data_IF_322273122126
#
_entry.id   IF_322273122126
#
_cell.length_a   1.000
_cell.length_b   1.000
_cell.length_c   1.000
_cell.angle_alpha   90.00
_cell.angle_beta   90.00
_cell.angle_gamma   90.00
#
_symmetry.space_group_name_H-M   'P 1'
#
loop_
_entity.id
_entity.type
_entity.pdbx_description
1 polymer ?
#
# COMPACT_ATOMS: atom_id res chain seq x y z
N UNK A 1 -12.12 42.72 33.30
CA UNK A 1 -13.05 43.13 31.82
C UNK A 1 -12.15 43.97 31.27
N UNK A 2 -11.51 44.01 30.57
CA UNK A 2 -10.04 44.74 29.50
C UNK A 2 -11.06 45.57 28.25
N UNK A 3 -11.02 47.58 28.90
CA UNK A 3 -11.51 47.98 27.91
C UNK A 3 -10.64 48.38 27.08
N UNK A 4 -9.66 47.57 26.61
CA UNK A 4 -8.61 48.13 25.72
C UNK A 4 -8.36 47.86 24.25
N UNK A 5 -9.55 47.08 24.07
CA UNK A 5 -9.76 46.80 22.60
C UNK A 5 -10.43 47.81 21.66
N UNK A 6 -10.93 48.82 22.26
CA UNK A 6 -11.49 50.10 21.76
C UNK A 6 -10.57 50.98 21.01
N UNK A 7 -9.75 51.54 21.40
CA UNK A 7 -8.54 52.49 21.67
C UNK A 7 -7.53 51.50 19.93
N UNK A 8 -7.53 50.13 20.60
CA UNK A 8 -6.66 49.63 19.49
C UNK A 8 -7.43 49.78 18.13
N UNK A 9 -8.84 49.60 17.75
CA UNK A 9 -9.41 49.65 16.81
C UNK A 9 -9.37 51.02 15.87
N UNK A 10 -9.31 52.18 16.40
CA UNK A 10 -9.19 53.28 16.22
C UNK A 10 -7.88 53.58 15.44
N UNK A 11 -6.50 52.94 15.98
CA UNK A 11 -5.41 53.59 15.79
C UNK A 11 -5.09 52.87 14.53
N UNK A 12 -5.30 51.35 14.37
CA UNK A 12 -5.40 50.27 13.08
C UNK A 12 -5.96 50.64 11.85
N UNK A 13 -7.63 50.95 12.45
CA UNK A 13 -7.95 50.77 10.96
C UNK A 13 -8.08 52.51 10.26
N UNK A 14 -8.52 52.28 9.08
CA UNK A 14 -8.48 53.34 7.91
C UNK A 14 -9.16 54.68 8.34
N UNK A 15 -8.96 55.85 8.14
CA UNK A 15 -10.13 56.67 9.14
C UNK A 15 -11.51 57.09 8.90
N UNK A 16 -11.57 56.13 7.93
CA UNK A 16 -13.37 56.31 7.32
C UNK A 16 -14.17 55.17 8.06
N UNK A 17 -13.61 54.58 8.63
CA UNK A 17 -14.19 53.16 9.83
C UNK A 17 -13.73 53.49 10.81
N UNK A 18 -12.90 54.81 11.44
CA UNK A 18 -12.57 55.10 12.68
C UNK A 18 -13.56 55.56 13.61
N UNK A 19 -14.80 55.54 13.26
CA UNK A 19 -15.96 56.63 14.27
C UNK A 19 -17.22 55.30 14.17
N UNK A 20 -16.49 54.00 13.59
CA UNK A 20 -17.73 53.11 12.99
C UNK A 20 -18.24 52.20 14.26
N UNK A 21 -19.46 51.74 14.46
CA UNK A 21 -19.69 50.72 15.34
C UNK A 21 -19.85 49.29 15.14
N UNK A 22 -19.06 49.23 14.24
CA UNK A 22 -18.61 47.78 13.66
C UNK A 22 -17.90 46.73 14.61
N UNK A 23 -18.74 46.49 16.21
CA UNK A 23 -17.71 45.31 17.47
C UNK A 23 -17.71 44.63 16.66
N UNK A 24 -17.55 43.44 15.72
CA UNK A 24 -17.62 42.35 15.33
C UNK A 24 -16.73 41.95 15.06
N UNK A 25 -15.48 42.65 14.37
CA UNK A 25 -13.78 42.17 14.31
C UNK A 25 -13.19 43.58 15.16
N UNK A 26 -11.89 43.06 14.75
CA UNK A 26 -10.62 44.01 15.93
C UNK A 26 -10.45 45.10 15.02
N UNK A 27 -10.30 45.01 13.32
CA UNK A 27 -9.81 46.51 12.35
C UNK A 27 -10.04 46.02 11.25
N UNK A 28 -10.29 47.13 10.73
CA UNK A 28 -10.57 47.08 8.90
C UNK A 28 -9.54 47.34 8.52
N UNK A 29 -9.17 46.72 7.58
CA UNK A 29 -7.75 47.31 6.37
C UNK A 29 -8.17 47.37 5.12
N UNK A 30 -7.18 48.19 3.86
CA UNK A 30 -7.89 47.58 2.64
C UNK A 30 -7.34 47.31 2.14
N UNK A 31 -7.42 45.95 0.99
CA UNK A 31 -6.22 45.12 0.38
C UNK A 31 -7.02 45.61 -0.55
N UNK A 32 -6.50 45.91 -1.45
CA UNK A 32 -6.61 45.93 -3.35
C UNK A 32 -7.56 46.84 -3.71
N UNK A 33 -8.24 47.78 -3.06
CA UNK A 33 -9.26 48.85 -3.12
C UNK A 33 -10.77 47.99 -2.04
N UNK A 34 -10.59 47.19 -2.30
CA UNK A 34 -11.65 46.47 -1.12
C UNK A 34 -11.02 46.73 0.88
N UNK A 35 -12.15 46.89 1.70
CA UNK A 35 -12.44 46.85 2.72
C UNK A 35 -12.54 45.38 3.40
N UNK A 36 -11.39 45.03 4.15
CA UNK A 36 -11.48 43.88 4.56
C UNK A 36 -11.24 43.96 6.17
N UNK A 37 -12.44 42.75 6.94
CA UNK A 37 -12.86 43.29 8.03
C UNK A 37 -11.28 42.05 8.89
N UNK A 38 -10.40 42.36 9.69
CA UNK A 38 -9.69 41.70 10.31
C UNK A 38 -10.08 40.97 12.10
N UNK A 39 -10.73 39.94 11.80
CA UNK A 39 -11.12 39.21 12.88
C UNK A 39 -10.29 39.35 14.26
N UNK A 40 -10.92 39.31 15.51
CA UNK A 40 -10.33 39.33 16.84
C UNK A 40 -9.47 38.22 16.95
N UNK A 41 -8.05 37.92 16.55
CA UNK A 41 -7.12 36.96 17.39
C UNK A 41 -7.38 36.38 18.60
N UNK A 42 -7.99 35.89 18.85
CA UNK A 42 -8.38 35.27 20.33
C UNK A 42 -6.93 34.52 20.24
N UNK A 43 -6.24 34.62 21.27
CA UNK A 43 -4.87 34.20 21.99
C UNK A 43 -5.14 32.96 22.31
N UNK A 44 -6.26 32.27 21.97
CA UNK A 44 -6.19 30.40 22.25
C UNK A 44 -5.47 29.62 21.16
N UNK A 45 -5.05 28.45 21.75
CA UNK A 45 -4.22 27.86 20.84
C UNK A 45 -5.53 26.68 19.85
N UNK A 46 -5.86 27.60 18.93
CA UNK A 46 -5.63 26.71 17.46
C UNK A 46 -4.54 26.76 16.60
N UNK A 47 -3.26 27.05 17.50
CA UNK A 47 -2.44 26.17 16.77
C UNK A 47 -1.67 25.54 17.50
N UNK A 48 -2.13 25.16 18.56
CA UNK A 48 -1.78 23.59 19.43
C UNK A 48 -3.14 22.74 18.52
N UNK A 49 -2.39 22.05 17.51
CA UNK A 49 -2.15 20.60 17.30
C UNK A 49 -2.29 20.40 18.70
N UNK A 50 -4.34 20.01 18.58
CA UNK A 50 -4.51 18.82 19.78
C UNK A 50 -3.21 18.00 19.87
N UNK A 51 -2.74 18.19 21.24
CA UNK A 51 -1.55 16.78 21.67
C UNK A 51 -2.30 15.90 21.45
N UNK A 52 -3.58 15.17 21.53
CA UNK A 52 -3.83 13.69 21.20
C UNK A 52 -4.65 13.75 19.78
N UNK A 53 -4.04 14.81 18.57
CA UNK A 53 -4.49 14.53 17.75
C UNK A 53 -3.21 13.77 16.95
N UNK A 54 -2.01 14.38 17.28
CA UNK A 54 -0.25 13.77 17.26
C UNK A 54 0.22 12.06 17.83
N UNK A 55 -1.04 12.18 19.23
CA UNK A 55 -0.82 10.63 19.59
C UNK A 55 -1.01 9.08 19.02
N UNK A 56 -2.07 9.59 17.60
CA UNK A 56 -3.21 8.52 17.16
C UNK A 56 -2.32 8.78 15.67
N UNK A 57 -0.92 9.34 15.28
CA UNK A 57 0.15 9.14 14.11
C UNK A 57 0.66 8.08 14.48
N UNK A 58 0.61 6.94 13.63
CA UNK A 58 1.09 5.86 13.45
C UNK A 58 2.57 5.90 13.42
N UNK A 59 3.49 5.67 13.90
CA UNK A 59 4.84 5.57 13.84
C UNK A 59 5.91 4.93 12.70
N UNK A 60 4.91 4.18 12.42
CA UNK A 60 4.99 3.46 10.90
C UNK A 60 5.26 4.17 9.98
N UNK A 61 6.90 3.93 8.95
CA UNK A 61 6.90 4.84 8.19
C UNK A 61 6.36 3.89 6.58
N UNK A 62 5.86 2.81 6.75
CA UNK A 62 5.59 1.94 5.42
C UNK A 62 4.44 0.89 5.93
N UNK A 63 3.80 0.86 5.07
CA UNK A 63 2.37 -0.05 5.18
C UNK A 63 2.48 -1.91 5.54
N UNK A 64 1.78 -2.45 5.72
CA UNK A 64 2.26 -3.56 6.30
C UNK A 64 2.56 -4.57 5.23
N UNK A 65 1.52 -4.11 3.94
CA UNK A 65 1.75 -4.32 2.28
C UNK A 65 3.08 -4.38 1.98
N UNK A 66 3.30 -3.16 1.64
CA UNK A 66 5.03 -3.10 1.54
C UNK A 66 5.82 -3.97 2.32
N UNK A 67 5.85 -3.74 3.73
CA UNK A 67 6.90 -5.04 4.37
C UNK A 67 6.53 -6.32 4.05
N UNK A 68 5.14 -6.87 3.81
CA UNK A 68 4.94 -8.54 3.55
C UNK A 68 5.66 -8.58 1.86
N UNK A 69 4.99 -7.88 0.93
CA UNK A 69 5.72 -7.80 -0.73
C UNK A 69 6.69 -7.58 -1.06
N UNK A 70 7.43 -6.63 -0.09
CA UNK A 70 8.82 -6.61 -0.50
C UNK A 70 9.69 -7.50 -0.83
N UNK A 71 10.38 -7.46 -1.70
CA UNK A 71 11.62 -8.58 -2.62
C UNK A 71 12.73 -8.18 -1.49
N UNK A 72 12.85 -9.48 -0.69
CA UNK A 72 13.94 -9.78 0.42
C UNK A 72 15.21 -10.18 -0.44
N UNK A 73 16.40 -9.77 0.54
CA UNK A 73 17.69 -9.95 -0.32
C UNK A 73 17.50 -12.04 0.22
N UNK A 74 18.22 -12.61 -0.49
CA UNK A 74 18.32 -14.08 -0.48
C UNK A 74 19.69 -13.89 0.78
N UNK A 75 19.72 -13.73 1.73
CA UNK A 75 20.38 -14.13 3.05
C UNK A 75 21.16 -15.81 2.93
N UNK A 76 22.03 -16.17 3.25
CA UNK A 76 22.69 -17.19 3.43
C UNK A 76 23.62 -17.27 4.27
N UNK A 77 23.88 -18.62 4.42
CA UNK A 77 25.32 -19.14 5.51
C UNK A 77 26.59 -17.70 5.73
N UNK A 78 26.91 -17.70 4.27
CA UNK A 78 28.13 -17.22 3.86
C UNK A 78 28.46 -15.82 4.19
N UNK A 79 27.31 -14.93 3.74
CA UNK A 79 26.90 -13.65 3.74
C UNK A 79 27.93 -12.95 5.10
N UNK A 80 28.72 -11.96 4.96
CA UNK A 80 29.25 -10.93 5.79
C UNK A 80 28.49 -10.00 6.26
N UNK A 81 27.38 -9.22 6.02
CA UNK A 81 26.05 -8.69 6.18
C UNK A 81 24.97 -9.37 6.04
N UNK A 82 24.46 -9.86 7.85
CA UNK A 82 23.48 -10.03 7.51
C UNK A 82 22.71 -9.61 9.58
N UNK A 83 21.53 -9.21 9.02
CA UNK A 83 20.73 -8.78 10.49
C UNK A 83 20.92 -9.60 11.55
N UNK A 84 21.60 -9.22 12.68
CA UNK A 84 21.78 -9.40 13.69
C UNK A 84 20.39 -10.10 14.62
N UNK A 85 19.88 -10.95 14.06
CA UNK A 85 18.35 -11.73 14.65
C UNK A 85 19.15 -13.23 15.21
N UNK A 86 18.09 -13.42 16.28
CA UNK A 86 18.62 -14.64 17.28
C UNK A 86 18.45 -16.01 15.97
N UNK A 87 19.33 -16.82 16.41
CA UNK A 87 19.85 -17.83 15.37
C UNK A 87 18.39 -19.02 15.98
N UNK A 88 18.16 -19.30 13.95
CA UNK A 88 17.12 -20.24 13.98
C UNK A 88 17.50 -21.26 12.56
N UNK A 89 17.48 -22.29 13.25
CA UNK A 89 18.20 -23.35 12.20
C UNK A 89 17.34 -23.11 10.51
N UNK A 90 15.77 -22.88 10.81
CA UNK A 90 15.12 -23.25 9.70
C UNK A 90 15.09 -21.38 9.27
N UNK A 91 15.70 -20.73 9.62
CA UNK A 91 15.69 -18.95 8.66
C UNK A 91 16.63 -19.61 7.61
N UNK A 92 16.07 -18.26 6.42
CA UNK A 92 16.66 -18.36 5.30
C UNK A 92 18.88 -18.30 5.17
N UNK A 93 18.70 -17.02 6.29
CA UNK A 93 19.96 -16.80 6.30
C UNK A 93 21.04 -17.51 7.11
N UNK A 94 20.83 -18.83 7.64
CA UNK A 94 21.41 -20.25 8.48
C UNK A 94 21.22 -21.45 7.47
N UNK A 95 20.63 -20.91 5.99
CA UNK A 95 20.56 -22.05 5.21
C UNK A 95 22.40 -21.62 3.93
N UNK A 96 22.44 -22.78 3.43
CA UNK A 96 23.41 -22.44 2.19
C UNK A 96 22.92 -22.14 1.23
N UNK A 97 23.91 -21.16 0.49
CA UNK A 97 22.95 -20.51 -0.75
C UNK A 97 22.60 -21.49 -1.79
N UNK A 98 21.22 -21.30 -2.26
CA UNK A 98 21.16 -21.82 -3.29
C UNK A 98 21.26 -21.66 -4.82
N UNK A 99 21.91 -22.07 -5.72
CA UNK A 99 22.32 -22.03 -6.85
C UNK A 99 20.73 -20.81 -7.50
N UNK A 100 21.52 -19.87 -7.93
CA UNK A 100 21.15 -19.05 -8.76
C UNK A 100 20.46 -19.86 -10.13
N UNK A 101 18.84 -19.82 -10.54
CA UNK A 101 19.01 -20.39 -11.85
C UNK A 101 18.92 -19.44 -12.87
N UNK A 102 19.94 -19.71 -13.39
CA UNK A 102 20.50 -18.93 -14.85
C UNK A 102 19.10 -19.13 -15.80
N UNK A 103 18.77 -18.17 -16.25
CA UNK A 103 17.42 -18.74 -17.21
C UNK A 103 18.49 -18.77 -18.88
N UNK A 104 18.05 -19.72 -19.36
CA UNK A 104 18.80 -20.07 -20.64
C UNK A 104 18.22 -18.82 -21.86
N UNK A 105 19.37 -18.41 -22.61
CA UNK A 105 19.00 -17.92 -23.31
C UNK A 105 18.78 -18.11 -24.89
N UNK A 106 17.89 -19.39 -24.52
CA UNK A 106 16.89 -19.67 -26.38
C UNK A 106 15.65 -20.39 -24.94
N UNK A 107 14.94 -20.76 -25.30
CA UNK A 107 13.89 -21.79 -25.35
C UNK A 107 14.33 -23.24 -25.80
N UNK A 108 14.85 -24.10 -24.80
CA UNK A 108 15.80 -24.68 -24.75
C UNK A 108 15.21 -25.98 -23.47
N UNK A 109 14.69 -26.86 -23.83
CA UNK A 109 14.29 -27.96 -22.51
C UNK A 109 15.56 -29.01 -22.76
N UNK A 110 16.43 -28.87 -21.54
CA UNK A 110 17.37 -29.58 -21.45
C UNK A 110 16.76 -30.64 -20.03
N UNK A 111 16.67 -31.96 -20.39
CA UNK A 111 16.65 -33.20 -19.63
C UNK A 111 17.61 -33.40 -19.03
N UNK A 112 18.04 -33.30 -18.00
CA UNK A 112 19.49 -33.61 -16.98
C UNK A 112 18.88 -34.97 -16.58
N UNK A 113 19.35 -36.12 -17.36
CA UNK A 113 19.24 -37.08 -16.97
C UNK A 113 20.43 -37.53 -15.51
N UNK A 114 19.98 -37.56 -14.38
CA UNK A 114 21.04 -37.91 -12.89
C UNK A 114 21.99 -39.07 -13.20
N UNK A 115 22.80 -39.33 -12.36
CA UNK A 115 23.94 -40.44 -11.99
C UNK A 115 22.68 -41.56 -11.58
N UNK A 116 23.32 -42.90 -12.46
CA UNK A 116 22.47 -44.03 -12.11
C UNK A 116 22.08 -44.36 -10.47
N UNK A 117 23.02 -43.55 -10.08
CA UNK A 117 23.18 -43.91 -8.44
C UNK A 117 22.58 -43.03 -7.52
N UNK A 118 21.77 -41.90 -8.18
CA UNK A 118 20.84 -41.09 -7.55
C UNK A 118 19.73 -41.31 -7.63
N UNK A 119 18.48 -41.81 -6.89
CA UNK A 119 16.89 -42.55 -6.88
C UNK A 119 16.63 -41.11 -6.12
N UNK A 120 16.15 -40.18 -7.48
CA UNK A 120 15.10 -39.04 -6.97
C UNK A 120 13.50 -39.76 -7.84
N UNK A 121 12.80 -40.08 -6.93
CA UNK A 121 11.43 -40.28 -7.35
C UNK A 121 10.73 -39.26 -8.23
N UNK A 122 10.95 -37.88 -8.23
CA UNK A 122 10.02 -37.27 -8.89
C UNK A 122 11.00 -36.80 -10.15
N UNK A 123 11.65 -37.23 -10.70
CA UNK A 123 11.95 -36.84 -12.61
C UNK A 123 10.86 -36.70 -13.35
N UNK A 124 9.91 -37.37 -13.07
CA UNK A 124 8.50 -37.82 -14.22
C UNK A 124 7.37 -36.62 -13.54
N UNK A 125 7.49 -35.13 -12.55
CA UNK A 125 6.60 -34.23 -12.56
C UNK A 125 6.34 -33.40 -13.89
N UNK A 126 5.24 -34.23 -14.56
CA UNK A 126 4.92 -33.68 -15.41
C UNK A 126 4.75 -32.13 -15.32
N UNK A 127 4.47 -31.21 -16.20
CA UNK A 127 4.14 -29.79 -16.01
C UNK A 127 2.48 -29.55 -16.69
N UNK A 128 1.88 -30.69 -17.43
CA UNK A 128 0.71 -31.10 -17.28
C UNK A 128 0.17 -30.82 -16.06
N UNK A 129 0.00 -29.24 -16.08
CA UNK A 129 -1.58 -29.03 -14.89
C UNK A 129 -2.54 -29.06 -15.91
N UNK A 130 -3.30 -30.33 -15.07
CA UNK A 130 -5.09 -30.51 -15.52
C UNK A 130 -5.37 -29.03 -16.04
N UNK A 131 -5.70 -28.69 -17.03
CA UNK A 131 -6.28 -27.16 -17.79
C UNK A 131 -8.16 -27.68 -16.70
N UNK A 132 -7.88 -27.96 -16.13
CA UNK A 132 -9.44 -27.42 -15.30
C UNK A 132 -10.02 -26.44 -15.74
N UNK A 133 -9.99 -25.69 -17.55
CA UNK A 133 -11.42 -24.98 -17.66
C UNK A 133 -11.94 -24.69 -16.41
N UNK A 134 -12.24 -23.16 -16.08
CA UNK A 134 -13.81 -23.36 -14.66
C UNK A 134 -14.87 -23.40 -15.96
N UNK A 135 -16.06 -24.72 -15.82
CA UNK A 135 -17.05 -24.60 -16.06
C UNK A 135 -17.81 -23.16 -16.44
N UNK A 136 -18.17 -22.57 -17.13
CA UNK A 136 -19.17 -21.22 -16.85
C UNK A 136 -20.55 -21.96 -16.73
N UNK A 137 -20.63 -21.00 -15.46
CA UNK A 137 -21.94 -21.16 -14.63
C UNK A 137 -23.26 -21.18 -15.61
N UNK A 138 -24.02 -22.40 -15.99
CA UNK A 138 -24.90 -22.48 -16.82
C UNK A 138 -25.88 -22.26 -15.89
N UNK A 139 -27.25 -21.70 -16.34
CA UNK A 139 -29.15 -21.04 -15.92
C UNK A 139 -29.43 -22.02 -16.02
N UNK A 140 -29.06 -23.19 -16.75
CA UNK A 140 -30.51 -24.62 -17.27
C UNK A 140 -29.88 -25.55 -16.10
N UNK A 141 -31.08 -25.60 -15.29
CA UNK A 141 -31.17 -27.05 -13.79
C UNK A 141 -31.72 -28.45 -15.00
N UNK A 142 -31.63 -28.34 -16.22
CA UNK A 142 -32.35 -30.13 -17.26
C UNK A 142 -31.05 -30.68 -17.13
N UNK A 143 -31.22 -31.76 -16.38
CA UNK A 143 -29.92 -32.63 -16.53
C UNK A 143 -29.51 -33.21 -18.10
N UNK A 144 -30.70 -33.16 -19.22
CA UNK A 144 -30.75 -33.62 -20.42
C UNK A 144 -29.90 -32.78 -21.21
N UNK A 145 -30.14 -31.53 -20.89
CA UNK A 145 -29.18 -30.19 -21.71
C UNK A 145 -28.46 -30.20 -21.32
N UNK A 146 -27.65 -30.22 -20.11
CA UNK A 146 -26.30 -30.54 -19.57
C UNK A 146 -25.53 -31.73 -20.09
N UNK A 147 -25.80 -32.95 -20.09
CA UNK A 147 -25.83 -33.69 -20.60
C UNK A 147 -25.01 -33.71 -22.48
N UNK A 148 -26.11 -33.38 -22.74
CA UNK A 148 -25.71 -33.07 -24.22
C UNK A 148 -24.43 -31.81 -24.56
N UNK A 149 -25.04 -31.03 -23.73
CA UNK A 149 -23.47 -30.07 -24.10
C UNK A 149 -22.31 -30.56 -23.69
N UNK A 150 -22.09 -31.00 -22.44
CA UNK A 150 -20.64 -31.79 -21.96
C UNK A 150 -20.61 -32.81 -22.59
N UNK A 151 -21.46 -33.12 -23.43
CA UNK A 151 -20.63 -34.02 -24.34
C UNK A 151 -20.36 -33.37 -25.95
N UNK A 152 -21.44 -32.63 -26.01
CA UNK A 152 -20.33 -31.14 -27.44
C UNK A 152 -19.15 -30.73 -26.82
N UNK A 153 -18.61 -30.29 -25.31
CA UNK A 153 -17.70 -29.71 -25.11
C UNK A 153 -16.61 -30.82 -25.58
N UNK A 154 -16.70 -32.16 -24.85
CA UNK A 154 -15.80 -33.00 -25.31
C UNK A 154 -15.33 -32.98 -26.18
N UNK A 155 -15.99 -33.19 -27.10
CA UNK A 155 -15.84 -33.46 -28.88
C UNK A 155 -15.21 -32.57 -29.46
N UNK A 156 -14.96 -31.35 -29.01
CA UNK A 156 -14.44 -30.32 -29.58
C UNK A 156 -13.39 -30.19 -29.18
N UNK A 157 -12.90 -30.56 -27.92
CA UNK A 157 -12.11 -30.39 -27.54
C UNK A 157 -10.80 -31.80 -27.87
N UNK A 158 -11.44 -32.62 -28.21
CA UNK A 158 -10.75 -33.96 -28.84
C UNK A 158 -10.86 -34.05 -30.59
N UNK A 159 -11.41 -32.58 -31.38
CA UNK A 159 -11.02 -32.63 -32.19
C UNK A 159 -9.94 -31.36 -32.59
#
# INVERSE_FOLDING_TARGET
>A
MNDNSLSSKAEKSIPFFKNSRVDTCSHIIMKNGQAVAVPYMTSSPWNSRSLYCNDLKSTEKRSLSHDVHRVRQNLHAGMHSKPLERYSPDAQRSRLKNDEFIIPYKNTSQIVIGDRSSKYKRHFLTTAQNLLKRPSIELSTNLGILSEKTKWIKYKEDS
#
